data_IF_987596923356
#
_entry.id   IF_987596923356
#
_cell.length_a   1.000
_cell.length_b   1.000
_cell.length_c   1.000
_cell.angle_alpha   90.00
_cell.angle_beta   90.00
_cell.angle_gamma   90.00
#
_symmetry.space_group_name_H-M   'P 1'
#
loop_
_entity.id
_entity.type
_entity.pdbx_description
1 polymer ?
#
# COMPACT_ATOMS: atom_id res chain seq x y z
N UNK A 1 2.25 -11.37 -17.60
CA UNK A 1 1.93 -12.75 -16.50
C UNK A 1 0.73 -11.48 -15.95
N UNK A 2 -0.54 -12.37 -15.17
CA UNK A 2 -1.64 -11.31 -14.80
C UNK A 2 -2.67 -10.55 -16.32
N UNK A 3 -2.28 -10.46 -17.39
CA UNK A 3 -3.45 -9.98 -17.82
C UNK A 3 -5.17 -10.99 -17.91
N UNK A 4 -4.74 -12.38 -18.02
CA UNK A 4 -5.89 -13.33 -18.20
C UNK A 4 -6.39 -13.15 -16.74
N UNK A 5 -5.90 -13.58 -15.93
CA UNK A 5 -6.44 -13.00 -14.58
C UNK A 5 -7.20 -11.59 -14.38
N UNK A 6 -6.52 -10.70 -14.50
CA UNK A 6 -7.55 -9.65 -14.96
C UNK A 6 -8.89 -9.34 -15.75
N UNK A 7 -8.82 -10.51 -16.94
CA UNK A 7 -10.11 -10.18 -17.62
C UNK A 7 -11.03 -11.14 -16.56
N UNK A 8 -10.25 -12.10 -16.44
CA UNK A 8 -11.00 -13.00 -15.71
C UNK A 8 -12.10 -12.11 -14.26
N UNK A 9 -11.08 -11.38 -13.61
CA UNK A 9 -11.41 -11.47 -12.44
C UNK A 9 -11.96 -9.96 -11.95
N UNK A 10 -11.20 -8.97 -12.68
CA UNK A 10 -11.88 -7.63 -12.97
C UNK A 10 -11.79 -7.06 -14.55
N UNK A 11 -12.62 -7.40 -15.17
CA UNK A 11 -12.65 -6.95 -16.60
C UNK A 11 -13.52 -4.93 -16.57
N UNK A 12 -14.12 -5.08 -15.95
CA UNK A 12 -14.46 -3.46 -15.52
C UNK A 12 -13.46 -2.44 -14.75
N UNK A 13 -12.12 -2.87 -14.23
CA UNK A 13 -11.12 -1.92 -14.46
C UNK A 13 -10.38 -1.87 -15.86
N UNK A 14 -10.26 -2.96 -16.80
CA UNK A 14 -9.98 -2.50 -18.15
C UNK A 14 -10.87 -1.68 -18.97
N UNK A 15 -11.97 -1.67 -19.13
CA UNK A 15 -13.12 -1.45 -19.28
C UNK A 15 -12.72 0.64 -19.37
N UNK A 16 -12.63 0.64 -17.74
CA UNK A 16 -12.59 1.86 -17.39
C UNK A 16 -11.41 2.45 -17.53
N UNK A 17 -10.73 1.94 -17.95
CA UNK A 17 -9.00 2.31 -17.72
C UNK A 17 -8.61 2.91 -19.32
N UNK A 18 -9.51 1.75 -20.27
CA UNK A 18 -9.46 2.65 -22.07
C UNK A 18 -10.04 3.42 -22.04
N UNK A 19 -11.80 3.66 -21.66
CA UNK A 19 -12.28 4.49 -21.91
C UNK A 19 -11.67 6.17 -20.79
N UNK A 20 -11.04 5.79 -19.91
CA UNK A 20 -10.58 7.15 -19.85
C UNK A 20 -9.43 7.62 -20.35
N UNK A 21 -8.57 6.53 -20.67
CA UNK A 21 -7.90 7.22 -21.80
C UNK A 21 -7.86 6.93 -23.36
N UNK A 22 -8.94 7.02 -23.69
CA UNK A 22 -9.84 7.35 -25.19
C UNK A 22 -10.40 8.59 -25.54
N UNK A 23 -11.00 8.85 -23.69
CA UNK A 23 -11.49 10.12 -23.26
C UNK A 23 -10.70 11.16 -23.54
N UNK A 24 -8.90 10.76 -23.28
CA UNK A 24 -8.34 12.12 -22.70
C UNK A 24 -7.99 12.13 -21.54
N UNK A 25 -8.50 11.74 -20.53
CA UNK A 25 -9.26 11.92 -19.45
C UNK A 25 -7.75 11.28 -18.52
N UNK A 26 -6.50 10.42 -18.64
CA UNK A 26 -5.38 9.60 -18.41
C UNK A 26 -4.71 9.50 -19.71
N UNK A 27 -3.27 10.38 -18.89
CA UNK A 27 -2.17 9.89 -20.10
C UNK A 27 -2.02 8.58 -20.15
N UNK A 28 -1.12 8.10 -21.73
CA UNK A 28 -0.41 6.98 -21.35
C UNK A 28 0.99 7.04 -20.04
N UNK A 29 1.23 5.87 -19.47
CA UNK A 29 2.44 5.70 -18.55
C UNK A 29 1.15 5.64 -17.64
N UNK A 30 0.07 5.69 -17.07
CA UNK A 30 -0.81 5.34 -16.27
C UNK A 30 -1.39 4.19 -15.33
N UNK A 31 -1.36 4.24 -14.29
CA UNK A 31 -1.60 2.79 -13.21
C UNK A 31 -2.94 3.40 -12.82
N UNK A 32 -3.78 2.69 -13.27
CA UNK A 32 -5.34 2.61 -12.57
C UNK A 32 -5.21 1.30 -11.86
N UNK A 33 -5.56 2.15 -10.47
CA UNK A 33 -5.95 1.28 -9.32
C UNK A 33 -7.55 1.12 -9.08
N UNK A 34 -8.20 -0.08 -8.56
CA UNK A 34 -9.54 0.10 -8.19
C UNK A 34 -9.39 0.28 -7.00
N UNK A 35 -10.13 1.13 -6.58
CA UNK A 35 -10.11 0.91 -4.85
C UNK A 35 -11.01 0.44 -4.02
N UNK A 36 -12.40 -0.03 -4.86
CA UNK A 36 -13.08 -0.92 -4.08
C UNK A 36 -12.40 -2.56 -4.29
N UNK A 37 -11.81 -3.00 -5.33
CA UNK A 37 -10.90 -4.05 -4.95
C UNK A 37 -10.26 -4.05 -4.04
N UNK A 38 -9.64 -2.75 -3.30
CA UNK A 38 -8.20 -2.63 -2.22
C UNK A 38 -9.13 -2.76 -1.08
N UNK A 39 -10.44 -1.96 -1.00
CA UNK A 39 -11.29 -2.31 -0.49
C UNK A 39 -11.88 -3.56 0.20
N UNK A 40 -11.83 -4.38 -0.28
CA UNK A 40 -12.55 -5.90 -0.46
C UNK A 40 -11.21 -6.35 0.22
N UNK A 41 -10.10 -6.64 -0.62
CA UNK A 41 -9.12 -7.06 -0.13
C UNK A 41 -8.56 -7.25 1.04
N UNK A 42 -8.49 -5.89 1.58
CA UNK A 42 -7.84 -5.75 2.95
C UNK A 42 -8.71 -6.14 3.36
N UNK A 43 -10.12 -6.26 3.50
CA UNK A 43 -10.81 -6.94 4.73
C UNK A 43 -10.45 -8.43 4.48
N UNK A 44 -10.72 -9.46 3.49
CA UNK A 44 -10.49 -10.19 3.28
C UNK A 44 -8.75 -10.90 4.64
N UNK A 45 -8.06 -9.81 3.99
CA UNK A 45 -6.88 -10.24 4.70
C UNK A 45 -6.65 -10.31 6.58
N UNK A 46 -7.16 -8.71 6.48
CA UNK A 46 -7.82 -8.65 7.75
C UNK A 46 -8.63 -9.86 8.51
N UNK A 47 -9.67 -10.28 8.45
CA UNK A 47 -10.33 -11.02 8.93
C UNK A 47 -9.72 -11.98 9.11
N UNK A 48 -8.69 -12.77 7.93
CA UNK A 48 -7.57 -13.92 8.12
C UNK A 48 -6.51 -13.69 9.24
N UNK A 49 -6.16 -12.54 9.21
CA UNK A 49 -4.71 -12.49 10.40
C UNK A 49 -5.73 -12.50 11.82
N UNK A 50 -6.82 -11.71 11.68
CA UNK A 50 -7.63 -11.46 12.85
C UNK A 50 -7.51 -13.27 13.72
N UNK A 51 -8.03 -14.37 12.38
CA UNK A 51 -8.34 -15.65 12.75
C UNK A 51 -7.52 -16.42 13.18
N UNK A 52 -5.78 -16.08 13.03
CA UNK A 52 -5.31 -16.57 13.31
C UNK A 52 -4.06 -15.77 14.69
N UNK A 53 -4.79 -14.42 14.82
CA UNK A 53 -3.77 -13.76 16.35
C UNK A 53 -2.45 -13.21 15.46
N UNK A 54 -2.47 -12.84 14.08
CA UNK A 54 -1.75 -12.15 13.63
C UNK A 54 -1.44 -10.52 13.20
N UNK A 55 -0.74 -9.95 13.46
CA UNK A 55 -0.99 -8.75 12.50
C UNK A 55 -0.58 -8.55 11.41
N UNK A 56 -0.92 -7.47 10.71
CA UNK A 56 -0.60 -7.35 9.33
C UNK A 56 0.17 -5.51 8.77
N UNK A 57 1.14 -5.75 8.29
CA UNK A 57 2.35 -4.72 7.66
C UNK A 57 1.68 -4.68 6.08
N UNK A 58 1.21 -3.16 5.67
CA UNK A 58 1.14 -3.07 4.74
C UNK A 58 2.06 -2.52 3.66
N UNK A 59 2.57 -3.63 3.18
CA UNK A 59 3.53 -3.61 2.07
C UNK A 59 3.59 -2.50 0.95
N UNK A 60 3.97 -1.23 1.03
CA UNK A 60 3.29 -0.24 0.16
C UNK A 60 4.64 0.22 -1.23
N UNK A 61 6.09 -0.64 -1.09
CA UNK A 61 6.77 -0.21 -2.10
C UNK A 61 6.35 -0.47 -3.70
N UNK A 62 5.31 -1.09 -3.92
CA UNK A 62 4.63 -2.27 -5.26
C UNK A 62 4.37 -0.92 -5.72
N UNK A 63 3.45 -0.07 -5.19
CA UNK A 63 2.36 1.16 -5.48
C UNK A 63 2.83 2.71 -5.39
N UNK A 64 4.14 2.56 -5.19
CA UNK A 64 5.00 3.95 -5.31
C UNK A 64 4.27 4.70 -3.84
N UNK A 65 4.38 4.16 -2.81
CA UNK A 65 3.68 4.12 -1.29
C UNK A 65 2.75 5.43 -1.24
N UNK A 66 2.06 4.94 -2.44
CA UNK A 66 0.80 6.07 -2.47
C UNK A 66 -0.17 6.36 -1.17
N UNK A 67 -0.43 7.35 -0.70
CA UNK A 67 -0.70 7.58 0.88
C UNK A 67 -2.42 7.38 0.91
N UNK A 68 -2.82 7.45 -0.59
CA UNK A 68 -4.64 7.15 -0.37
C UNK A 68 -4.90 5.54 -0.35
N UNK A 69 -4.10 4.83 -1.21
CA UNK A 69 -3.77 3.38 -1.56
C UNK A 69 -3.85 2.85 0.57
N UNK A 70 -3.04 3.46 0.97
CA UNK A 70 -2.71 3.14 2.57
C UNK A 70 -3.45 3.12 3.32
N UNK A 71 -4.49 4.56 3.16
CA UNK A 71 -5.17 5.07 4.28
C UNK A 71 -6.54 4.08 4.28
N UNK A 72 -6.93 3.82 2.56
CA UNK A 72 -7.94 2.80 2.47
C UNK A 72 -7.77 1.23 2.87
N UNK A 73 -6.02 0.65 2.59
CA UNK A 73 -6.42 -0.17 3.02
C UNK A 73 -6.67 -0.57 4.87
N UNK A 74 -5.99 0.44 5.35
CA UNK A 74 -6.06 0.50 6.45
C UNK A 74 -7.44 0.62 7.35
N UNK A 75 -7.92 1.65 6.87
CA UNK A 75 -9.07 1.56 7.41
C UNK A 75 -10.11 0.86 7.27
N UNK A 76 -10.07 -0.26 6.12
CA UNK A 76 -10.54 -1.37 6.37
C UNK A 76 -10.19 -2.57 6.70
N UNK A 77 -9.08 -2.46 7.66
CA UNK A 77 -8.89 -3.77 8.60
C UNK A 77 -7.42 -4.39 8.70
N UNK A 78 -6.91 -3.65 7.74
CA UNK A 78 -5.20 -3.44 8.19
C UNK A 78 -4.48 -2.86 8.89
N UNK A 79 -3.54 -2.53 9.60
CA UNK A 79 -3.17 -2.39 10.98
C UNK A 79 -2.45 -0.58 10.66
N UNK A 80 -1.41 -1.01 9.59
CA UNK A 80 -0.43 0.22 10.12
C UNK A 80 0.75 -0.69 8.73
N UNK A 81 1.78 -0.20 8.11
CA UNK A 81 2.32 0.06 7.13
C UNK A 81 3.85 -0.61 7.70
N UNK A 82 4.80 -1.53 6.40
CA UNK A 82 6.18 -1.30 7.01
C UNK A 82 6.51 -0.75 5.72
N UNK A 83 7.56 -0.27 5.71
CA UNK A 83 8.57 0.43 5.32
C UNK A 83 9.94 0.25 5.08
N UNK A 84 10.11 -0.14 3.11
CA UNK A 84 11.04 -1.40 2.80
C UNK A 84 12.56 -0.27 3.43
N UNK A 85 12.45 0.67 3.43
CA UNK A 85 13.55 2.15 3.22
C UNK A 85 12.89 3.51 3.82
N UNK A 86 14.37 4.23 4.37
CA UNK A 86 13.85 5.41 5.18
C UNK A 86 13.06 6.46 4.30
N UNK A 87 13.19 6.53 2.69
CA UNK A 87 12.53 7.02 1.85
C UNK A 87 10.99 6.62 1.83
N UNK A 88 10.71 5.56 1.86
CA UNK A 88 9.43 5.27 1.90
C UNK A 88 8.79 5.50 3.36
N UNK A 89 9.72 5.54 4.67
CA UNK A 89 8.58 5.78 5.83
C UNK A 89 8.72 7.20 6.10
N UNK A 90 9.62 8.38 5.41
CA UNK A 90 9.57 9.59 5.50
C UNK A 90 8.75 10.11 4.77
N UNK A 91 7.63 9.60 3.54
CA UNK A 91 6.85 9.67 2.42
C UNK A 91 5.40 9.05 4.05
N UNK A 92 5.22 7.86 4.27
CA UNK A 92 4.48 7.71 5.23
C UNK A 92 4.01 8.76 5.94
N UNK A 93 4.92 8.51 6.82
CA UNK A 93 4.79 9.86 8.07
C UNK A 93 4.19 11.06 7.51
N UNK A 94 4.79 11.60 6.56
CA UNK A 94 4.37 12.69 6.04
C UNK A 94 2.84 12.94 5.65
N UNK A 95 2.47 11.75 5.68
CA UNK A 95 0.89 11.65 5.12
C UNK A 95 0.18 11.39 6.47
N UNK A 96 0.55 11.14 7.44
CA UNK A 96 0.38 10.65 8.77
C UNK A 96 -0.28 8.70 8.56
N UNK A 97 0.22 8.22 7.70
CA UNK A 97 0.81 6.78 7.52
C UNK A 97 0.71 6.11 8.64
N UNK A 98 0.37 5.13 9.59
CA UNK A 98 1.60 4.59 11.01
C UNK A 98 2.52 3.79 9.70
N UNK A 99 3.86 3.62 10.18
CA UNK A 99 4.54 2.95 10.10
C UNK A 99 4.69 1.86 10.99
N UNK A 100 4.69 0.92 10.76
CA UNK A 100 4.75 -0.22 12.38
C UNK A 100 6.51 -0.99 12.16
N UNK A 101 6.72 -1.27 10.91
CA UNK A 101 8.08 -1.99 10.84
C UNK A 101 8.70 -1.39 9.54
N UNK A 102 10.16 -0.98 9.95
CA UNK A 102 10.80 -0.54 9.04
C UNK A 102 12.62 -1.26 9.80
N UNK A 103 13.66 -0.86 8.64
CA UNK A 103 14.76 -1.87 9.27
C UNK A 103 15.04 -2.60 8.11
N UNK A 104 13.61 -3.40 7.94
CA UNK A 104 13.83 -4.32 6.62
C UNK A 104 13.20 -4.36 5.73
N UNK A 105 13.48 -4.72 4.21
CA UNK A 105 14.88 -4.81 3.70
C UNK A 105 15.72 -4.28 4.05
N UNK A 106 15.95 -2.71 4.24
CA UNK A 106 16.70 -2.24 3.82
C UNK A 106 17.54 -1.56 5.30
N UNK A 107 18.33 -1.41 6.01
CA UNK A 107 18.85 -1.05 7.19
C UNK A 107 18.52 0.46 7.14
N UNK A 108 18.06 0.95 8.90
CA UNK A 108 18.14 2.27 8.98
C UNK A 108 19.37 3.10 8.82
N UNK A 109 19.72 4.19 7.57
CA UNK A 109 21.12 4.99 7.94
C UNK A 109 21.37 5.90 9.69
N UNK A 110 22.47 5.51 9.89
CA UNK A 110 22.67 6.01 11.79
C UNK A 110 21.93 7.48 11.68
N UNK A 111 22.22 8.15 10.75
CA UNK A 111 22.18 9.80 10.86
C UNK A 111 20.35 9.50 10.67
N UNK A 112 19.51 8.76 10.20
CA UNK A 112 18.14 8.63 10.29
C UNK A 112 17.73 8.01 11.81
N UNK A 113 18.33 7.19 12.47
CA UNK A 113 17.59 6.64 13.40
C UNK A 113 16.98 7.18 14.51
N UNK A 114 17.45 8.94 14.89
CA UNK A 114 16.94 9.39 16.10
C UNK A 114 15.37 9.88 15.26
N UNK A 115 15.51 9.80 13.89
CA UNK A 115 14.16 10.47 13.35
C UNK A 115 13.05 9.37 13.29
N UNK A 116 13.74 8.35 13.27
CA UNK A 116 12.18 6.45 13.03
C UNK A 116 12.28 6.56 14.56
N UNK A 117 13.29 6.65 15.25
CA UNK A 117 12.65 6.50 16.77
C UNK A 117 11.42 7.28 17.52
N UNK A 118 11.97 8.32 17.15
CA UNK A 118 11.05 9.33 17.39
C UNK A 118 9.40 9.87 16.87
N UNK A 119 9.20 8.34 15.52
CA UNK A 119 8.45 8.38 15.19
C UNK A 119 7.55 6.86 15.26
N UNK A 120 8.70 5.77 16.65
CA UNK A 120 7.75 5.14 17.42
C UNK A 120 7.71 3.81 16.25
N UNK A 121 8.17 3.15 15.64
CA UNK A 121 7.92 2.23 14.60
C UNK A 121 7.73 0.79 15.60
N UNK A 122 7.03 0.01 15.61
CA UNK A 122 6.85 -1.36 16.38
C UNK A 122 7.70 -2.61 16.32
N UNK A 123 8.96 -2.36 15.00
CA UNK A 123 10.08 -3.16 15.19
C UNK A 123 10.83 -1.80 14.08
N UNK A 124 12.22 -1.93 14.49
CA UNK A 124 13.46 -1.42 13.66
C UNK A 124 14.53 -2.78 13.51
#
# INVERSE_FOLDING_TARGET
MFLEKIIKRNPVLIQAAVKMHQNGEIPPNTWVIDLDGITKNAKILSDCAKKYDLKTYVMSKEYARNPVINKIAIKNGLESTVAVDIQGAKILWRYGIPVGHIGHLNQVPNADIPFVIENEPEVI
#
